data_IF_489539827062
#
_entry.id   IF_489539827062
#
_cell.length_a   1.000
_cell.length_b   1.000
_cell.length_c   1.000
_cell.angle_alpha   90.00
_cell.angle_beta   90.00
_cell.angle_gamma   90.00
#
_symmetry.space_group_name_H-M   'P 1'
#
loop_
_entity.id
_entity.type
_entity.pdbx_description
1 polymer ?
#
# COMPACT_ATOMS: atom_id res chain seq x y z
N UNK A 1 -2.00 2.49 2.02
CA UNK A 1 -0.96 2.48 3.49
C UNK A 1 0.99 2.10 2.20
N UNK A 2 1.69 3.44 2.27
CA UNK A 2 2.66 2.89 1.09
C UNK A 2 3.94 2.71 2.07
N UNK A 3 4.48 1.54 1.42
CA UNK A 3 5.57 0.44 2.21
C UNK A 3 6.74 0.84 0.88
N UNK A 4 8.33 1.62 1.89
CA UNK A 4 9.26 1.33 0.91
C UNK A 4 9.98 -0.48 1.01
N UNK A 5 10.55 -0.42 0.12
CA UNK A 5 10.50 -2.14 -0.51
C UNK A 5 11.75 -2.49 0.18
N UNK A 6 12.99 -1.10 0.14
CA UNK A 6 13.81 -1.78 0.81
C UNK A 6 14.68 -1.85 2.36
N UNK A 7 13.61 -0.95 2.83
CA UNK A 7 13.58 -0.99 4.34
C UNK A 7 12.05 -2.10 4.85
N UNK A 8 11.63 -2.30 4.31
CA UNK A 8 9.90 -2.86 4.83
C UNK A 8 9.30 -1.53 5.31
N UNK A 9 9.58 -0.56 6.01
CA UNK A 9 8.70 0.81 6.43
C UNK A 9 7.80 0.92 6.24
N UNK A 10 6.73 0.67 7.21
CA UNK A 10 5.35 2.28 6.83
C UNK A 10 6.12 3.66 6.35
N UNK A 11 5.52 4.02 5.45
CA UNK A 11 6.32 5.63 5.35
C UNK A 11 4.66 6.05 5.63
N UNK A 12 3.44 5.75 4.78
CA UNK A 12 2.47 6.84 5.15
C UNK A 12 1.16 5.83 4.72
N UNK A 13 0.21 6.23 5.94
CA UNK A 13 -1.37 5.68 5.85
C UNK A 13 -2.13 6.46 5.71
N UNK A 14 -3.12 5.75 5.17
CA UNK A 14 -4.71 6.46 4.57
C UNK A 14 -5.35 5.71 5.02
N UNK A 15 -6.70 6.61 5.11
CA UNK A 15 -8.39 5.64 6.26
C UNK A 15 -9.15 6.45 5.62
N UNK A 16 -10.32 6.06 4.91
CA UNK A 16 -11.83 6.11 4.72
C UNK A 16 -12.64 5.27 5.27
N UNK A 17 -13.79 6.01 5.50
CA UNK A 17 -14.86 5.10 6.07
C UNK A 17 -15.70 4.67 4.85
N UNK A 18 -16.20 3.33 5.25
CA UNK A 18 -16.82 2.13 4.02
C UNK A 18 -16.39 1.86 2.92
N UNK A 19 -17.41 1.54 1.58
CA UNK A 19 -16.70 0.97 0.92
C UNK A 19 -16.26 1.95 -0.49
N UNK A 20 -15.14 2.59 -0.13
CA UNK A 20 -14.39 3.23 -1.16
C UNK A 20 -12.99 2.58 -1.95
N UNK A 21 -12.90 2.97 -3.29
CA UNK A 21 -11.95 2.07 -3.71
C UNK A 21 -11.02 2.87 -3.31
N UNK A 22 -9.74 1.90 -3.15
CA UNK A 22 -8.18 2.18 -2.64
C UNK A 22 -7.90 3.51 -3.69
N UNK A 23 -7.67 3.31 -4.86
CA UNK A 23 -7.29 4.54 -6.16
C UNK A 23 -8.07 6.05 -5.63
N UNK A 24 -9.41 5.57 -5.11
CA UNK A 24 -9.91 7.03 -4.26
C UNK A 24 -8.92 7.54 -3.57
N UNK A 25 -8.72 6.81 -3.04
CA UNK A 25 -8.36 7.08 -1.19
C UNK A 25 -6.88 7.40 -1.61
N UNK A 26 -6.11 7.10 -2.39
CA UNK A 26 -4.94 7.28 -2.74
C UNK A 26 -5.11 9.02 -3.34
N UNK A 27 -5.69 8.77 -4.46
CA UNK A 27 -6.07 10.61 -4.81
C UNK A 27 -6.35 11.49 -3.83
N UNK A 28 -7.36 11.35 -3.01
CA UNK A 28 -7.93 12.30 -1.99
C UNK A 28 -6.66 12.19 -0.54
N UNK A 29 -6.00 11.35 -0.65
CA UNK A 29 -5.11 11.37 0.38
C UNK A 29 -3.90 12.19 0.48
N UNK A 30 -3.40 12.91 -0.86
CA UNK A 30 -2.53 13.89 -1.13
C UNK A 30 -1.23 13.77 -1.64
N UNK A 31 -0.78 12.21 -1.25
CA UNK A 31 0.14 11.90 -1.62
C UNK A 31 1.44 11.81 -2.95
N UNK A 32 2.32 12.24 -2.98
CA UNK A 32 3.01 13.25 -4.08
C UNK A 32 3.81 11.93 -3.59
N UNK A 33 4.10 11.17 -4.92
CA UNK A 33 5.34 10.50 -5.01
C UNK A 33 6.43 10.95 -5.92
N UNK A 34 7.83 10.93 -5.66
CA UNK A 34 8.95 11.51 -6.00
C UNK A 34 8.84 10.80 -7.79
N UNK A 35 9.02 11.33 -9.03
CA UNK A 35 8.91 11.22 -10.21
C UNK A 35 9.95 9.58 -10.63
N UNK A 36 11.24 9.75 -9.84
CA UNK A 36 11.95 8.55 -9.83
C UNK A 36 11.96 7.32 -9.17
N UNK A 37 10.89 7.84 -7.99
CA UNK A 37 10.67 6.51 -7.21
C UNK A 37 9.86 5.35 -8.21
N UNK A 38 10.17 4.26 -8.33
CA UNK A 38 9.51 3.35 -8.96
C UNK A 38 8.45 2.81 -8.00
N UNK A 39 6.92 3.07 -8.76
CA UNK A 39 5.81 2.89 -7.35
C UNK A 39 5.23 0.77 -7.92
N UNK A 40 5.17 0.32 -7.44
CA UNK A 40 4.52 -1.10 -7.72
C UNK A 40 2.97 -1.12 -6.69
N UNK A 41 2.25 -1.67 -7.98
CA UNK A 41 0.85 -1.26 -7.20
C UNK A 41 -0.30 -2.65 -7.74
N UNK A 42 -1.60 -2.78 -7.00
CA UNK A 42 -2.20 -3.70 -7.84
C UNK A 42 -3.27 -3.52 -9.03
N UNK A 43 -3.93 -4.26 -9.83
CA UNK A 43 -5.02 -3.67 -10.34
C UNK A 43 -6.02 -3.17 -10.07
N UNK A 44 -6.17 -2.57 -8.92
CA UNK A 44 -7.19 -1.77 -8.38
C UNK A 44 -6.45 -0.56 -8.70
N UNK A 45 -5.06 0.06 -8.58
CA UNK A 45 -4.37 1.10 -8.72
C UNK A 45 -4.68 1.52 -10.42
N UNK A 46 -5.63 1.08 -11.40
CA UNK A 46 -5.57 1.33 -12.88
C UNK A 46 -5.77 2.71 -12.89
N UNK A 47 -4.92 3.27 -13.67
CA UNK A 47 -4.95 4.81 -14.06
C UNK A 47 -3.78 5.76 -13.41
N UNK A 48 -3.18 4.87 -12.53
CA UNK A 48 -2.06 5.55 -11.52
C UNK A 48 -0.59 6.37 -12.61
N UNK A 49 -0.60 4.95 -13.44
CA UNK A 49 0.36 5.70 -14.30
C UNK A 49 0.07 6.75 -15.11
N UNK A 50 -0.59 7.64 -15.12
CA UNK A 50 -1.72 9.18 -15.60
C UNK A 50 -0.55 10.24 -14.52
N UNK A 51 -0.94 9.80 -13.58
CA UNK A 51 -0.14 10.34 -12.12
C UNK A 51 0.99 10.24 -11.74
N UNK A 52 1.68 9.36 -12.07
CA UNK A 52 2.69 8.99 -11.62
C UNK A 52 3.42 7.80 -12.33
N UNK A 53 4.03 8.73 -13.96
CA UNK A 53 5.08 7.91 -14.76
C UNK A 53 5.22 6.48 -14.82
N UNK A 54 6.36 6.45 -13.61
CA UNK A 54 7.25 5.21 -13.18
C UNK A 54 6.57 4.41 -12.27
N UNK A 55 4.85 4.27 -12.74
CA UNK A 55 4.30 3.07 -11.73
C UNK A 55 4.07 1.47 -12.71
N UNK A 56 4.35 0.70 -12.15
CA UNK A 56 4.07 -0.66 -12.89
C UNK A 56 3.37 -1.21 -12.06
N UNK A 57 2.25 -1.68 -13.27
CA UNK A 57 0.83 -2.62 -12.70
C UNK A 57 0.89 -3.85 -13.80
N UNK A 58 0.22 -4.59 -13.04
CA UNK A 58 -0.18 -5.77 -13.95
C UNK A 58 -1.16 -5.76 -15.10
N UNK A 59 -0.87 -6.21 -15.62
CA UNK A 59 -1.82 -6.25 -17.29
C UNK A 59 -2.72 -7.30 -17.34
N UNK A 60 -3.78 -6.41 -16.90
CA UNK A 60 -5.23 -7.29 -16.72
C UNK A 60 -5.80 -8.03 -17.84
N UNK A 61 -6.38 -8.94 -17.67
CA UNK A 61 -6.60 -9.64 -18.79
C UNK A 61 -8.37 -9.02 -19.12
N UNK A 62 -8.67 -9.16 -19.94
CA UNK A 62 -10.45 -8.74 -21.07
C UNK A 62 -10.37 -9.97 -21.45
N UNK A 63 -12.35 -9.67 -22.00
CA UNK A 63 -12.43 -10.71 -22.52
C UNK A 63 -11.76 -10.94 -24.27
N UNK A 64 -11.66 -9.53 -24.81
CA UNK A 64 -11.23 -9.26 -26.15
C UNK A 64 -9.26 -9.17 -26.20
N UNK A 65 -8.92 -9.09 -25.05
CA UNK A 65 -7.39 -9.37 -25.00
C UNK A 65 -6.65 -10.02 -24.11
N UNK A 66 -6.46 -11.37 -23.94
CA UNK A 66 -5.80 -12.58 -23.47
C UNK A 66 -4.31 -11.99 -23.14
N UNK A 67 -4.24 -12.50 -21.88
CA UNK A 67 -2.39 -11.72 -21.85
C UNK A 67 -1.32 -13.36 -22.47
N UNK A 68 -0.38 -12.59 -22.92
CA UNK A 68 0.38 -13.23 -23.66
C UNK A 68 1.28 -13.96 -22.68
N UNK A 69 2.03 -14.40 -23.26
CA UNK A 69 3.14 -15.76 -22.58
C UNK A 69 3.90 -14.76 -22.09
N UNK A 70 4.56 -12.95 -22.58
CA UNK A 70 5.22 -12.47 -21.53
C UNK A 70 4.56 -11.52 -20.48
N UNK A 71 3.45 -10.95 -20.72
CA UNK A 71 2.31 -10.47 -20.07
C UNK A 71 2.96 -11.30 -18.72
N UNK A 72 2.40 -12.61 -18.47
CA UNK A 72 2.19 -13.25 -17.84
C UNK A 72 3.53 -13.51 -17.02
N UNK A 73 4.40 -13.29 -17.93
CA UNK A 73 5.99 -13.07 -16.98
C UNK A 73 6.27 -12.65 -16.03
N UNK A 74 5.99 -11.18 -16.51
CA UNK A 74 5.98 -9.56 -16.23
C UNK A 74 5.11 -9.69 -14.74
N UNK A 75 3.68 -10.12 -15.09
CA UNK A 75 2.68 -10.00 -13.58
C UNK A 75 3.02 -10.63 -12.97
N UNK A 76 4.30 -11.90 -13.07
CA UNK A 76 4.40 -12.75 -12.00
C UNK A 76 5.63 -11.89 -11.57
N UNK A 77 6.18 -11.70 -12.10
CA UNK A 77 7.31 -10.80 -11.58
C UNK A 77 7.05 -9.70 -10.80
N UNK A 78 6.21 -9.03 -11.37
CA UNK A 78 5.31 -8.19 -10.23
C UNK A 78 4.69 -8.77 -8.65
N UNK A 79 3.97 -9.84 -9.05
CA UNK A 79 3.37 -10.62 -8.05
C UNK A 79 4.33 -10.62 -7.10
N UNK A 80 5.42 -10.98 -7.83
CA UNK A 80 6.70 -11.47 -6.46
C UNK A 80 7.27 -10.42 -5.92
N UNK A 81 7.16 -9.01 -6.86
CA UNK A 81 7.73 -8.31 -5.91
C UNK A 81 6.72 -7.81 -4.76
N UNK A 82 5.26 -7.65 -4.73
CA UNK A 82 4.31 -7.50 -3.82
C UNK A 82 3.96 -8.43 -2.89
N UNK A 83 4.58 -9.39 -2.87
CA UNK A 83 4.69 -10.15 -1.72
C UNK A 83 5.02 -9.74 -0.57
N UNK A 84 6.18 -8.78 -0.49
CA UNK A 84 6.33 -7.75 0.87
C UNK A 84 5.54 -7.14 1.37
N UNK A 85 4.94 -6.77 0.26
CA UNK A 85 3.64 -5.85 1.23
C UNK A 85 2.47 -6.73 1.59
N UNK A 86 2.61 -8.05 1.34
CA UNK A 86 1.28 -9.22 2.18
C UNK A 86 1.91 -9.41 3.06
N UNK A 87 3.62 -9.44 3.32
CA UNK A 87 4.29 -9.91 4.69
C UNK A 87 4.19 -8.52 5.41
N UNK A 88 3.93 -7.18 5.15
CA UNK A 88 3.91 -5.71 6.23
C UNK A 88 2.55 -6.29 6.17
N UNK A 89 1.58 -6.18 5.70
CA UNK A 89 0.12 -6.27 6.08
C UNK A 89 -0.34 -7.60 6.57
N UNK A 90 0.28 -8.65 6.88
CA UNK A 90 0.27 -9.94 7.79
C UNK A 90 1.05 -9.77 9.07
N UNK A 91 1.84 -8.83 9.34
CA UNK A 91 2.01 -8.29 10.74
C UNK A 91 1.48 -7.45 11.27
N UNK A 92 1.48 -6.33 10.41
CA UNK A 92 0.26 -5.67 11.33
C UNK A 92 -1.07 -6.02 11.70
N UNK A 93 -1.30 -7.25 10.48
CA UNK A 93 -2.99 -7.87 10.71
C UNK A 93 -2.61 -9.02 12.35
N UNK A 94 -1.72 -8.92 13.15
CA UNK A 94 -1.37 -9.77 13.94
C UNK A 94 -2.13 -9.10 15.51
N UNK A 95 -2.24 -7.60 15.20
CA UNK A 95 -3.10 -7.00 15.77
C UNK A 95 -4.40 -6.90 15.97
N UNK A 96 -5.29 -7.57 16.79
CA UNK A 96 -6.65 -7.57 16.83
C UNK A 96 -7.20 -6.67 16.49
N UNK A 97 -6.75 -5.53 16.66
CA UNK A 97 -7.45 -3.98 16.62
C UNK A 97 -7.57 -3.80 15.27
N UNK A 98 -6.43 -4.38 13.99
CA UNK A 98 -6.85 -4.51 12.76
C UNK A 98 -7.27 -5.84 12.18
N UNK A 99 -7.20 -6.73 12.41
CA UNK A 99 -7.64 -8.62 11.86
C UNK A 99 -8.95 -7.91 12.23
N UNK A 100 -9.78 -7.96 13.31
CA UNK A 100 -11.59 -8.09 13.51
C UNK A 100 -11.95 -7.29 13.30
N UNK A 101 -13.67 -7.18 13.26
CA UNK A 101 -14.26 -6.17 13.45
C UNK A 101 -14.09 -5.08 14.11
N UNK A 102 -13.48 -3.49 13.44
CA UNK A 102 -13.41 -2.30 14.81
C UNK A 102 -14.48 -1.85 15.34
N UNK A 103 -15.15 -2.25 16.54
CA UNK A 103 -16.09 -1.99 17.16
C UNK A 103 -15.99 -0.10 17.90
N UNK A 104 -14.52 0.08 18.41
CA UNK A 104 -14.74 0.93 19.23
C UNK A 104 -14.79 2.71 18.38
N UNK A 105 -14.83 3.84 18.66
CA UNK A 105 -15.37 5.49 18.28
C UNK A 105 -13.92 5.78 17.09
N UNK A 106 -14.72 5.63 15.81
CA UNK A 106 -13.45 5.50 14.35
C UNK A 106 -12.44 7.10 14.45
N UNK A 107 -12.77 8.04 15.12
CA UNK A 107 -12.61 9.64 15.25
C UNK A 107 -11.01 9.42 15.60
N UNK A 108 -10.43 8.33 16.46
CA UNK A 108 -9.17 7.96 16.69
C UNK A 108 -8.59 7.14 15.85
N UNK A 109 -9.05 6.07 14.79
CA UNK A 109 -9.00 5.08 14.24
C UNK A 109 -7.41 5.30 13.28
N UNK A 110 -7.41 5.87 12.66
CA UNK A 110 -6.06 6.18 12.23
C UNK A 110 -5.18 6.74 12.82
N UNK A 111 -5.01 7.56 13.75
CA UNK A 111 -3.75 7.57 15.49
C UNK A 111 -3.73 6.45 16.03
N UNK A 112 -4.58 5.52 15.98
CA UNK A 112 -4.37 4.03 16.58
C UNK A 112 -3.57 3.21 15.30
N UNK A 113 -3.97 3.27 14.52
CA UNK A 113 -3.15 2.62 13.28
C UNK A 113 -1.59 2.74 13.33
N UNK A 114 -1.48 4.54 13.09
CA UNK A 114 -0.38 4.90 13.04
C UNK A 114 0.56 4.77 13.97
N UNK A 115 0.28 4.36 15.53
CA UNK A 115 0.91 3.66 16.00
C UNK A 115 1.49 2.57 16.02
N UNK A 116 0.43 1.18 15.74
CA UNK A 116 0.62 0.11 15.39
C UNK A 116 1.76 -0.12 14.14
N UNK A 117 2.08 1.27 13.18
CA UNK A 117 2.62 0.93 12.04
C UNK A 117 4.04 1.32 12.84
N UNK A 118 3.81 2.50 13.34
CA UNK A 118 5.33 2.95 14.04
C UNK A 118 5.75 1.47 15.02
N UNK A 119 4.86 1.30 15.97
CA UNK A 119 5.95 -0.28 16.79
C UNK A 119 5.98 -1.17 15.76
N UNK A 120 5.72 -1.38 14.70
CA UNK A 120 6.16 -2.09 13.54
C UNK A 120 7.25 -1.41 12.63
N UNK A 121 7.48 -0.51 12.10
CA UNK A 121 8.71 0.47 12.06
C UNK A 121 10.39 0.40 13.20
N UNK A 122 9.68 0.65 14.16
CA UNK A 122 10.86 0.14 15.05
C UNK A 122 11.23 -0.91 15.70
N UNK A 123 10.38 -1.95 15.36
CA UNK A 123 10.88 -4.04 15.52
C UNK A 123 11.71 -3.84 13.99
N UNK A 124 11.52 -3.06 12.71
CA UNK A 124 12.24 -3.58 11.90
C UNK A 124 13.62 -3.03 11.45
N UNK A 125 13.60 -1.68 12.34
CA UNK A 125 15.06 -0.55 12.18
C UNK A 125 14.14 -0.11 12.93
N UNK A 126 15.72 -0.53 14.01
CA UNK A 126 15.39 0.52 15.82
C UNK A 126 15.71 1.99 15.61
N UNK A 127 16.90 2.24 14.39
CA UNK A 127 17.31 3.33 13.49
C UNK A 127 16.37 4.88 13.22
N UNK A 128 14.54 4.43 12.78
CA UNK A 128 14.26 4.98 12.75
C UNK A 128 13.49 5.97 13.66
N UNK A 129 13.29 7.54 12.87
CA UNK A 129 12.52 8.14 14.23
C UNK A 129 11.24 7.63 14.07
N UNK A 130 10.65 8.02 14.75
CA UNK A 130 8.73 7.88 14.78
C UNK A 130 8.29 9.02 13.83
N UNK A 131 8.55 8.68 12.51
CA UNK A 131 7.50 9.35 11.78
C UNK A 131 6.19 9.74 11.82
N UNK A 132 5.82 10.90 11.60
CA UNK A 132 4.51 10.97 11.15
C UNK A 132 3.35 10.41 10.00
N UNK A 133 3.22 9.01 10.33
CA UNK A 133 2.78 8.14 9.04
C UNK A 133 1.37 8.68 8.38
N UNK A 134 0.42 9.65 8.80
CA UNK A 134 -0.52 10.05 7.90
C UNK A 134 0.08 10.67 6.72
N UNK A 135 -0.28 10.36 5.71
CA UNK A 135 -0.32 10.34 4.23
C UNK A 135 -0.34 11.62 4.11
N UNK A 136 0.33 12.49 3.66
CA UNK A 136 0.08 14.30 3.63
C UNK A 136 0.14 14.57 1.51
#
# INVERSE_FOLDING_TARGET
MLVDKKSKAVICTSFTNGRRHDFRLFKESGVRIHPDIKTVTDTGYQGLGKIHSNSALPKKKTKKNPLTKEDKRNNRALSSQRVLNEHVIGMIKRFKIVSDRYRNRRKRFGLRFNLIAAIYNMEITPTMPIANLFCR
#
